data_IF_782589014446
#
_entry.id   IF_782589014446
#
_cell.length_a   1.000
_cell.length_b   1.000
_cell.length_c   1.000
_cell.angle_alpha   90.00
_cell.angle_beta   90.00
_cell.angle_gamma   90.00
#
_symmetry.space_group_name_H-M   'P 1'
#
loop_
_entity.id
_entity.type
_entity.pdbx_description
1 polymer ?
#
# COMPACT_ATOMS: atom_id res chain seq x y z
N UNK A 1 3.73 -20.85 13.58
CA UNK A 1 2.78 -20.54 12.96
C UNK A 1 1.82 -20.85 12.39
N UNK A 2 0.69 -21.32 12.31
CA UNK A 2 -0.44 -21.82 10.77
C UNK A 2 -1.15 -20.72 10.87
N UNK A 3 -1.49 -19.98 9.75
CA UNK A 3 -2.69 -19.37 9.11
C UNK A 3 -3.40 -19.27 7.86
N UNK A 4 -4.89 -19.23 7.57
CA UNK A 4 -5.16 -18.62 6.37
C UNK A 4 -4.30 -17.15 5.75
N UNK A 5 -4.04 -17.01 4.72
CA UNK A 5 -3.45 -15.77 4.08
C UNK A 5 -4.63 -15.31 3.09
N UNK A 6 -5.12 -14.05 3.21
CA UNK A 6 -5.60 -13.61 2.60
C UNK A 6 -4.64 -13.14 0.42
N UNK A 7 -4.90 -13.76 -0.40
CA UNK A 7 -4.19 -13.46 -1.40
C UNK A 7 -5.45 -13.47 -2.44
N UNK A 8 -5.94 -12.01 -3.28
CA UNK A 8 -6.49 -11.95 -4.29
C UNK A 8 -7.88 -12.54 -4.15
N UNK A 9 -8.09 -12.30 -2.79
CA UNK A 9 -9.72 -12.83 -2.79
C UNK A 9 -9.88 -14.33 -2.34
N UNK A 10 -8.72 -14.85 -2.60
CA UNK A 10 -8.51 -16.76 -2.18
C UNK A 10 -7.52 -16.82 -0.72
N UNK A 11 -8.20 -17.58 -0.03
CA UNK A 11 -7.02 -17.65 0.90
C UNK A 11 -6.15 -19.00 0.85
N UNK A 12 -5.23 -18.70 1.50
CA UNK A 12 -3.97 -19.90 0.92
C UNK A 12 -3.08 -20.04 2.49
N UNK A 13 -2.95 -21.37 2.72
CA UNK A 13 -3.21 -21.51 4.27
C UNK A 13 -1.41 -21.56 4.09
N UNK A 14 -0.84 -21.24 5.09
CA UNK A 14 0.60 -20.75 5.66
C UNK A 14 1.11 -21.68 6.80
N UNK A 15 2.11 -21.97 6.89
CA UNK A 15 3.42 -22.42 8.33
C UNK A 15 4.40 -21.47 8.17
N UNK A 16 4.89 -20.88 9.24
CA UNK A 16 5.90 -20.30 9.24
C UNK A 16 6.29 -20.43 10.59
N UNK A 17 8.17 -19.93 10.37
CA UNK A 17 8.43 -19.34 11.66
C UNK A 17 8.38 -18.17 11.95
N UNK A 18 8.18 -17.31 12.84
CA UNK A 18 8.09 -16.19 12.75
C UNK A 18 9.45 -15.96 13.59
N UNK A 19 9.79 -14.48 13.07
CA UNK A 19 10.89 -14.09 13.28
C UNK A 19 10.52 -12.47 13.89
N UNK A 20 10.18 -11.63 13.51
CA UNK A 20 9.88 -10.39 13.87
C UNK A 20 8.54 -9.49 13.37
N UNK A 21 8.11 -8.39 14.37
CA UNK A 21 7.14 -7.98 13.67
C UNK A 21 7.65 -6.64 13.20
N UNK A 22 7.13 -5.84 12.01
CA UNK A 22 7.51 -4.97 11.27
C UNK A 22 6.27 -3.76 11.20
N UNK A 23 6.47 -2.64 11.70
CA UNK A 23 5.64 -1.54 11.21
C UNK A 23 6.43 -0.49 10.03
N UNK A 24 5.27 -0.52 9.07
CA UNK A 24 5.77 -0.29 7.54
C UNK A 24 4.56 -0.14 6.83
N UNK A 25 4.80 1.16 6.13
CA UNK A 25 3.71 2.18 5.26
C UNK A 25 2.07 1.64 5.75
N UNK A 26 2.03 1.87 7.21
CA UNK A 26 0.44 2.20 7.94
C UNK A 26 0.29 0.74 8.35
N UNK A 27 0.82 0.12 8.29
CA UNK A 27 0.38 -1.66 8.30
C UNK A 27 1.48 -2.71 8.84
N UNK A 28 1.10 -3.05 10.14
CA UNK A 28 1.85 -4.31 11.06
C UNK A 28 2.48 -5.47 10.01
N UNK A 29 3.60 -6.33 9.43
CA UNK A 29 3.51 -7.08 9.14
C UNK A 29 4.51 -8.33 10.19
N UNK A 30 3.98 -9.36 9.79
CA UNK A 30 4.88 -10.25 10.72
C UNK A 30 5.68 -11.08 9.49
N UNK A 31 7.22 -10.90 9.86
CA UNK A 31 8.31 -11.34 9.07
C UNK A 31 8.72 -12.76 9.80
N UNK A 32 8.78 -13.98 8.21
CA UNK A 32 9.22 -14.83 9.50
C UNK A 32 9.60 -16.15 7.72
N UNK A 33 10.12 -16.77 8.18
CA UNK A 33 10.41 -18.05 7.60
C UNK A 33 8.91 -18.48 6.89
N UNK A 34 8.47 -18.58 5.17
CA UNK A 34 7.66 -19.83 5.01
C UNK A 34 7.60 -20.91 4.36
N UNK A 35 7.63 -21.93 5.16
CA UNK A 35 7.53 -23.16 5.02
C UNK A 35 7.48 -24.14 3.42
N UNK A 36 6.30 -22.98 2.90
CA UNK A 36 5.24 -23.52 1.88
C UNK A 36 6.84 -22.87 0.39
N UNK A 37 7.01 -22.17 0.88
CA UNK A 37 8.06 -20.92 -0.05
C UNK A 37 9.62 -21.19 0.01
N UNK A 38 10.30 -21.57 1.46
CA UNK A 38 11.39 -21.72 1.81
C UNK A 38 11.90 -21.10 1.65
N UNK A 39 11.66 -20.05 2.15
CA UNK A 39 12.07 -18.16 1.83
C UNK A 39 11.32 -17.93 3.23
N UNK A 40 12.17 -16.57 3.30
CA UNK A 40 11.72 -15.55 4.04
C UNK A 40 10.67 -14.17 3.77
N UNK A 41 9.62 -14.39 4.86
CA UNK A 41 8.35 -13.49 3.77
C UNK A 41 8.15 -12.42 5.13
N UNK A 42 7.42 -11.43 4.22
CA UNK A 42 6.55 -10.43 5.17
C UNK A 42 4.98 -11.03 4.96
N UNK A 43 3.75 -10.88 6.14
CA UNK A 43 2.90 -11.17 5.74
C UNK A 43 1.80 -10.11 6.47
N UNK A 44 1.51 -9.72 5.97
CA UNK A 44 0.43 -8.17 6.46
C UNK A 44 -0.73 -8.66 7.50
N UNK A 45 -0.34 -8.59 8.78
CA UNK A 45 -1.30 -8.88 9.87
C UNK A 45 -2.72 -8.84 9.02
N UNK A 46 -4.00 -7.99 8.42
CA UNK A 46 -4.83 -8.01 8.03
C UNK A 46 -5.30 -8.74 6.72
N UNK A 47 -4.46 -9.52 6.53
CA UNK A 47 -4.56 -10.58 5.89
C UNK A 47 -4.52 -12.16 6.06
N UNK A 48 -4.32 -12.04 7.48
CA UNK A 48 -4.38 -13.27 8.55
C UNK A 48 -5.65 -14.00 9.03
N UNK A 49 -6.09 -14.73 8.81
CA UNK A 49 -6.94 -15.07 9.75
C UNK A 49 -6.63 -16.81 10.42
N UNK A 50 -7.19 -16.85 11.08
CA UNK A 50 -7.59 -18.52 11.56
C UNK A 50 -5.95 -18.52 11.81
N UNK A 51 -5.09 -17.73 12.82
CA UNK A 51 -3.84 -18.46 13.30
C UNK A 51 -3.80 -18.73 14.50
N UNK A 52 -3.03 -19.34 14.23
CA UNK A 52 -2.63 -21.05 15.49
C UNK A 52 -1.31 -20.87 15.67
N UNK A 53 -1.21 -21.19 17.27
CA UNK A 53 0.30 -21.03 17.86
C UNK A 53 0.94 -22.42 17.54
N UNK A 54 1.47 -23.14 17.10
CA UNK A 54 1.87 -24.58 17.08
C UNK A 54 2.78 -24.61 18.31
N UNK A 55 2.51 -26.08 18.89
CA UNK A 55 3.51 -26.66 19.86
C UNK A 55 4.87 -26.69 19.24
N UNK A 56 5.36 -26.85 17.88
CA UNK A 56 6.67 -26.81 17.63
C UNK A 56 7.15 -25.85 17.92
N UNK A 57 8.71 -26.19 18.40
CA UNK A 57 9.43 -24.81 18.62
C UNK A 57 10.48 -25.24 17.35
N UNK A 58 11.42 -23.84 16.98
CA UNK A 58 12.23 -23.58 16.11
C UNK A 58 13.19 -23.62 16.86
N UNK A 59 15.31 -23.65 16.18
CA UNK A 59 15.77 -23.37 16.89
C UNK A 59 15.71 -21.17 15.78
N UNK A 60 15.89 -20.51 16.81
CA UNK A 60 16.57 -19.16 16.49
C UNK A 60 17.17 -19.05 15.13
N UNK A 61 16.61 -18.14 13.81
CA UNK A 61 16.66 -18.22 12.36
C UNK A 61 17.69 -17.44 12.54
N UNK A 62 18.67 -17.40 11.54
CA UNK A 62 19.59 -16.23 11.13
C UNK A 62 19.16 -15.55 9.76
N UNK A 63 18.59 -14.21 10.72
CA UNK A 63 17.86 -13.59 9.32
C UNK A 63 19.23 -13.19 8.49
N UNK A 64 18.90 -13.39 7.04
CA UNK A 64 19.38 -12.26 5.92
C UNK A 64 20.18 -10.77 6.04
N UNK A 65 21.49 -11.00 6.02
CA UNK A 65 21.70 -9.56 5.81
C UNK A 65 21.05 -8.82 4.81
N UNK A 66 20.45 -9.20 3.91
CA UNK A 66 19.67 -8.15 2.86
C UNK A 66 18.16 -8.59 3.32
N UNK A 67 17.03 -7.83 3.45
CA UNK A 67 15.81 -8.42 3.49
C UNK A 67 15.34 -8.99 2.25
N UNK A 68 14.21 -9.69 1.95
CA UNK A 68 13.73 -10.02 0.97
C UNK A 68 13.25 -8.95 0.05
N UNK A 69 13.61 -8.47 -1.27
CA UNK A 69 13.21 -7.74 -2.13
C UNK A 69 11.86 -8.34 -2.87
N UNK A 70 11.67 -9.25 -2.44
CA UNK A 70 10.20 -9.80 -3.60
C UNK A 70 8.68 -9.66 -3.05
N UNK A 71 8.87 -8.64 -1.80
CA UNK A 71 7.70 -7.87 -1.26
C UNK A 71 8.03 -6.18 -2.09
N UNK A 72 9.04 -6.07 -1.90
CA UNK A 72 9.42 -4.43 -3.37
C UNK A 72 9.11 -5.24 -4.42
N UNK A 73 7.57 -5.57 -4.63
CA UNK A 73 7.47 -5.72 -6.19
C UNK A 73 7.99 -4.48 -6.78
N UNK A 74 9.10 -4.93 -8.01
CA UNK A 74 9.68 -3.67 -8.69
C UNK A 74 8.71 -3.40 -9.71
N UNK A 75 7.83 -2.64 -9.05
CA UNK A 75 7.11 -1.63 -9.81
C UNK A 75 8.07 -0.75 -10.08
N UNK A 76 8.16 0.27 -11.41
CA UNK A 76 8.95 0.96 -11.27
C UNK A 76 8.08 2.17 -10.69
N UNK A 77 9.09 2.99 -10.28
CA UNK A 77 8.74 4.40 -9.76
C UNK A 77 8.26 5.28 -10.92
N UNK A 78 7.85 6.61 -10.16
CA UNK A 78 6.81 7.14 -11.09
C UNK A 78 6.94 8.52 -10.21
N UNK A 79 7.44 10.01 -10.92
CA UNK A 79 7.46 11.07 -10.79
C UNK A 79 6.10 11.65 -10.96
N UNK A 80 5.35 11.96 -9.65
CA UNK A 80 3.76 12.88 -9.93
C UNK A 80 3.55 14.07 -9.23
N UNK A 81 2.82 15.27 -9.95
CA UNK A 81 2.80 16.13 -9.56
C UNK A 81 1.54 16.43 -9.10
N UNK A 82 0.56 16.54 -7.94
CA UNK A 82 -0.83 16.72 -7.46
C UNK A 82 -0.77 18.34 -7.09
N UNK A 83 -2.22 18.59 -7.27
CA UNK A 83 -2.78 20.10 -7.04
C UNK A 83 -4.19 19.44 -5.72
N UNK A 84 -3.47 20.10 -4.71
CA UNK A 84 -4.26 19.73 -3.33
C UNK A 84 -5.08 21.19 -2.62
N UNK A 85 -5.94 21.32 -2.58
CA UNK A 85 -6.99 22.25 -1.64
C UNK A 85 -6.34 22.44 -0.69
N UNK A 86 -6.16 23.80 -0.19
CA UNK A 86 -5.87 24.30 0.85
C UNK A 86 -6.59 23.83 2.08
N UNK A 87 -8.05 23.43 2.09
CA UNK A 87 -8.52 22.73 3.66
C UNK A 87 -7.92 21.44 3.96
N UNK A 88 -7.10 20.78 3.07
CA UNK A 88 -6.00 19.69 3.27
C UNK A 88 -4.88 19.87 3.73
N UNK A 89 -4.49 21.16 3.47
CA UNK A 89 -2.72 21.38 3.77
C UNK A 89 -2.30 20.69 5.13
N UNK A 90 -3.32 20.64 6.02
CA UNK A 90 -2.72 19.36 7.04
C UNK A 90 -2.51 18.21 7.15
N UNK A 91 -2.98 17.86 6.45
CA UNK A 91 -2.87 16.47 5.98
C UNK A 91 -1.17 16.25 5.11
N UNK A 92 -1.44 17.18 4.12
CA UNK A 92 -0.53 17.01 3.04
C UNK A 92 0.85 17.44 3.98
N UNK A 93 1.10 18.42 5.15
CA UNK A 93 2.28 18.75 5.49
C UNK A 93 2.89 18.10 6.45
N UNK A 94 1.69 16.66 7.10
CA UNK A 94 2.19 15.51 8.05
C UNK A 94 2.83 14.34 7.12
N UNK A 95 2.42 14.34 5.40
CA UNK A 95 2.82 13.03 4.57
C UNK A 95 4.19 13.53 3.39
N UNK A 96 4.35 14.63 3.75
CA UNK A 96 5.40 15.15 2.65
C UNK A 96 5.96 15.99 3.24
N UNK A 97 7.57 16.17 2.92
CA UNK A 97 8.69 17.16 3.30
C UNK A 97 7.81 18.69 2.95
N UNK A 98 8.26 19.49 3.30
CA UNK A 98 7.96 21.02 3.01
C UNK A 98 8.58 21.56 1.60
N UNK A 99 9.71 20.60 1.24
CA UNK A 99 11.33 20.37 0.14
C UNK A 99 10.19 20.17 -0.92
N UNK A 100 9.27 19.26 -1.30
CA UNK A 100 8.24 18.65 -1.91
C UNK A 100 6.98 19.60 -2.24
N UNK A 101 6.55 20.73 -1.91
CA UNK A 101 5.39 21.33 -1.18
C UNK A 101 5.40 23.36 -1.98
N UNK A 102 4.94 23.33 -2.94
CA UNK A 102 4.53 24.66 -3.74
C UNK A 102 3.36 25.12 -2.96
N UNK A 103 3.24 26.55 -2.66
CA UNK A 103 1.96 27.32 -2.15
C UNK A 103 1.81 28.24 -3.52
N UNK A 104 0.41 27.47 -3.91
CA UNK A 104 0.11 28.47 -5.01
C UNK A 104 -1.77 29.22 -4.99
N UNK A 105 -2.01 29.84 -5.28
CA UNK A 105 -3.18 30.53 -5.43
C UNK A 105 -4.85 29.92 -5.34
N UNK A 106 -4.39 28.65 -5.79
CA UNK A 106 -5.47 27.33 -6.59
C UNK A 106 -5.34 26.55 -5.38
N UNK A 107 -4.38 26.43 -4.44
CA UNK A 107 -3.79 25.38 -3.73
C UNK A 107 -2.72 24.80 -3.89
N UNK A 108 -1.86 23.94 -2.92
CA UNK A 108 -1.04 23.09 -2.86
C UNK A 108 -0.11 22.46 -3.98
N UNK A 109 0.35 22.80 -4.55
CA UNK A 109 1.22 22.09 -5.85
C UNK A 109 2.23 20.91 -4.86
N UNK A 110 1.93 19.85 -4.88
CA UNK A 110 2.91 18.63 -4.58
C UNK A 110 3.37 17.81 -5.30
N UNK A 111 5.27 17.21 -5.03
CA UNK A 111 5.86 16.82 -6.00
C UNK A 111 5.75 15.55 -5.58
N UNK A 112 5.56 14.11 -5.44
CA UNK A 112 5.67 13.09 -5.23
C UNK A 112 6.92 11.95 -6.28
N UNK A 113 8.28 12.26 -5.73
CA UNK A 113 9.22 11.61 -6.82
C UNK A 113 8.92 9.97 -6.74
N UNK A 114 8.63 9.26 -5.80
CA UNK A 114 8.74 7.85 -5.59
C UNK A 114 7.43 7.21 -5.92
N UNK A 115 6.62 7.73 -6.11
CA UNK A 115 4.80 6.74 -6.32
C UNK A 115 5.23 5.96 -6.94
N UNK A 116 3.75 4.60 -6.68
CA UNK A 116 4.56 3.75 -7.46
C UNK A 116 2.57 3.31 -7.78
N UNK A 117 2.20 2.62 -8.47
CA UNK A 117 0.84 2.04 -8.59
C UNK A 117 0.03 1.20 -7.83
N UNK A 118 0.66 0.74 -7.04
CA UNK A 118 0.66 -0.48 -5.69
C UNK A 118 0.40 0.42 -4.26
N UNK A 119 0.11 1.78 -4.55
CA UNK A 119 0.02 2.52 -3.49
C UNK A 119 -0.71 3.83 -3.72
N UNK A 120 -0.36 4.58 -5.43
CA UNK A 120 -0.66 5.71 -5.31
C UNK A 120 -1.79 6.28 -5.87
N UNK A 121 -2.94 5.43 -6.49
CA UNK A 121 -4.32 5.58 -6.79
C UNK A 121 -5.06 5.75 -5.70
N UNK A 122 -5.01 4.61 -4.52
CA UNK A 122 -5.52 4.73 -3.36
C UNK A 122 -5.20 6.06 -2.62
N UNK A 123 -4.06 6.28 -2.95
CA UNK A 123 -3.73 7.65 -1.93
C UNK A 123 -4.21 9.02 -2.25
N UNK A 124 -4.19 8.92 -3.37
CA UNK A 124 -5.28 9.89 -4.40
C UNK A 124 -6.24 10.19 -4.23
N UNK A 125 -6.82 9.14 -4.52
CA UNK A 125 -8.35 9.14 -4.26
C UNK A 125 -8.84 8.95 -3.08
N UNK A 126 -8.08 8.81 -1.99
CA UNK A 126 -8.17 9.27 -0.82
C UNK A 126 -8.32 10.64 -0.04
N UNK A 127 -8.33 11.30 -1.07
CA UNK A 127 -8.61 12.89 -0.88
C UNK A 127 -10.11 13.21 -1.24
N UNK A 128 -10.45 12.59 -2.16
CA UNK A 128 -11.78 13.01 -3.01
C UNK A 128 -11.59 13.91 -3.81
N UNK A 129 -12.49 14.73 -3.78
CA UNK A 129 -12.74 15.97 -4.46
C UNK A 129 -11.81 16.90 -4.23
N UNK A 130 -10.65 16.87 -3.40
CA UNK A 130 -9.61 17.95 -2.52
C UNK A 130 -8.50 17.59 -3.31
N UNK A 131 -8.22 16.58 -4.37
CA UNK A 131 -6.64 16.33 -4.75
C UNK A 131 -7.19 16.25 -6.31
N UNK A 132 -5.78 16.42 -7.31
CA UNK A 132 -6.04 15.96 -8.82
C UNK A 132 -4.94 15.80 -8.84
N UNK A 133 -4.10 14.92 -9.83
CA UNK A 133 -2.86 14.70 -10.66
C UNK A 133 -3.05 16.20 -11.77
N UNK A 134 -1.75 16.66 -11.82
CA UNK A 134 -1.42 17.46 -12.60
C UNK A 134 -0.73 16.85 -13.75
N UNK A 135 0.35 16.20 -13.11
CA UNK A 135 1.34 15.42 -14.16
C UNK A 135 1.71 14.40 -13.39
N UNK A 136 2.51 13.45 -14.11
CA UNK A 136 2.17 12.77 -15.71
C UNK A 136 0.43 12.85 -16.85
N UNK A 137 0.32 13.26 -17.58
CA UNK A 137 -0.62 13.14 -18.45
C UNK A 137 -1.24 11.62 -18.02
N UNK A 138 -0.55 10.62 -18.30
CA UNK A 138 -0.59 9.24 -18.56
C UNK A 138 -0.99 8.92 -17.10
N UNK A 139 -0.61 9.59 -16.10
CA UNK A 139 -1.42 9.29 -14.78
C UNK A 139 -2.76 9.69 -14.53
N UNK A 140 -2.86 10.97 -14.95
CA UNK A 140 -4.13 11.97 -14.89
C UNK A 140 -5.24 11.01 -15.68
N UNK A 141 -4.92 10.29 -16.24
CA UNK A 141 -5.93 9.69 -17.50
C UNK A 141 -6.40 8.47 -16.87
N UNK A 142 -5.55 7.51 -16.04
CA UNK A 142 -5.76 6.55 -15.36
C UNK A 142 -6.40 6.98 -13.96
N UNK A 143 -6.14 7.93 -13.64
CA UNK A 143 -7.37 7.94 -11.93
C UNK A 143 -8.64 8.88 -12.90
N UNK A 144 -8.94 8.96 -13.91
CA UNK A 144 -9.57 9.73 -14.94
C UNK A 144 -10.84 8.75 -14.93
N UNK A 145 -10.02 7.37 -15.23
CA UNK A 145 -10.94 6.12 -15.61
C UNK A 145 -11.40 5.52 -14.64
N UNK A 146 -10.54 5.18 -13.73
CA UNK A 146 -11.22 5.09 -12.21
C UNK A 146 -12.15 5.67 -11.40
N UNK A 147 -11.87 7.10 -11.66
CA UNK A 147 -13.03 8.41 -11.10
C UNK A 147 -14.52 7.51 -11.93
N UNK A 148 -14.36 7.51 -13.39
CA UNK A 148 -15.52 7.34 -14.02
C UNK A 148 -16.11 5.75 -13.77
N UNK A 149 -15.71 4.97 -13.36
CA UNK A 149 -16.02 3.46 -13.10
C UNK A 149 -16.42 3.60 -11.66
N UNK A 150 -16.10 4.17 -11.03
CA UNK A 150 -16.73 4.57 -9.67
C UNK A 150 -17.78 4.95 -9.86
N UNK A 151 -17.85 6.47 -10.55
CA UNK A 151 -19.13 6.83 -10.54
C UNK A 151 -20.41 5.67 -11.33
N UNK A 152 -20.19 4.88 -12.76
CA UNK A 152 -20.79 3.92 -12.90
C UNK A 152 -21.25 3.13 -11.71
N UNK A 153 -20.34 2.56 -10.90
CA UNK A 153 -21.02 1.76 -9.78
C UNK A 153 -21.90 1.93 -9.02
N UNK A 154 -21.92 4.07 -8.55
CA UNK A 154 -22.70 4.59 -7.70
C UNK A 154 -23.98 4.71 -8.33
N UNK A 155 -23.92 4.86 -9.75
CA UNK A 155 -24.92 5.08 -10.78
C UNK A 155 -25.97 4.07 -10.94
N UNK A 156 -25.15 2.52 -10.81
CA UNK A 156 -26.28 1.26 -11.53
C UNK A 156 -27.00 1.30 -10.15
N UNK A 157 -28.33 1.16 -9.82
CA UNK A 157 -29.08 0.53 -8.69
C UNK A 157 -28.94 -0.65 -8.52
N UNK A 158 -28.00 -0.87 -7.12
CA UNK A 158 -27.85 -2.27 -6.79
C UNK A 158 -29.14 -2.60 -5.82
N UNK A 159 -29.49 -3.89 -6.51
CA UNK A 159 -31.18 -4.83 -5.95
C UNK A 159 -29.90 -5.09 -5.05
N UNK A 160 -30.02 -5.21 -3.84
CA UNK A 160 -29.81 -6.17 -2.87
C UNK A 160 -30.87 -6.60 -2.48
#
# INVERSE_FOLDING_TARGET
LSFDYMKKGVPEFRTIRPCKLVFRAQAWYLYGFCEKRQDFRYFKLHRMAHLIVLEERFDPLVLPKEEPRHYLVKEPAFAVKILVQKCMAYRIYDELPASAIIERKEGLVCTISNARESWFYDYILSYGPYARVIEPEEIQNKVHTMIKEMKELYDKELYL
#
